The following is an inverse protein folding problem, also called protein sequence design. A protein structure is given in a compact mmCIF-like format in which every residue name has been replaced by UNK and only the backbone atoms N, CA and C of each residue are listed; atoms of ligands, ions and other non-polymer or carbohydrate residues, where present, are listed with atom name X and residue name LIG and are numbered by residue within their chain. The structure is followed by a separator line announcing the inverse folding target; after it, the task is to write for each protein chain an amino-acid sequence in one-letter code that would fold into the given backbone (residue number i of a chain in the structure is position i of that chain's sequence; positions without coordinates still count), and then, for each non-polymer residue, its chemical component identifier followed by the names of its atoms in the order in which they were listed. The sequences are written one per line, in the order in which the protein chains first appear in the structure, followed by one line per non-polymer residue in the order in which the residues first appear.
data_IF_766552483639
#
_entry.id   IF_766552483639
#
_cell.length_a   1.000
_cell.length_b   1.000
_cell.length_c   1.000
_cell.angle_alpha   90.00
_cell.angle_beta   90.00
_cell.angle_gamma   90.00
#
_symmetry.space_group_name_H-M   'P 1'
#
loop_
_entity.id
_entity.type
_entity.pdbx_description
1 polymer ?
#
# COMPACT_ATOMS: atom_id res chain seq x y z
N UNK A 1 -19.52 30.05 -37.71
CA UNK A 1 -17.56 30.88 -37.89
C UNK A 1 -16.67 30.54 -37.16
N UNK A 2 -16.01 29.41 -37.14
CA UNK A 2 -15.59 28.26 -38.49
C UNK A 2 -15.85 26.85 -37.85
N UNK A 3 -16.53 26.85 -39.11
CA UNK A 3 -16.75 24.87 -39.10
C UNK A 3 -16.62 25.03 -40.70
N UNK A 4 -15.75 25.51 -41.49
CA UNK A 4 -16.04 25.29 -43.35
C UNK A 4 -14.28 24.62 -43.23
N UNK A 5 -14.97 23.64 -44.07
CA UNK A 5 -14.08 22.56 -44.72
C UNK A 5 -12.05 22.46 -44.59
N UNK A 6 -12.36 21.15 -43.72
CA UNK A 6 -11.07 19.81 -44.21
C UNK A 6 -12.07 18.96 -44.75
N UNK A 7 -11.81 18.81 -46.09
CA UNK A 7 -11.57 17.55 -46.74
C UNK A 7 -10.27 16.95 -46.49
N UNK A 8 -10.45 16.18 -45.20
CA UNK A 8 -9.14 15.28 -44.93
C UNK A 8 -10.18 13.93 -44.08
N UNK A 9 -10.42 13.13 -45.26
CA UNK A 9 -10.65 11.54 -44.86
C UNK A 9 -9.34 11.30 -43.50
N UNK A 10 -8.35 11.46 -43.51
CA UNK A 10 -7.42 11.63 -42.41
C UNK A 10 -7.87 12.07 -40.91
N UNK A 11 -8.67 13.53 -41.16
CA UNK A 11 -9.28 13.53 -39.73
C UNK A 11 -10.16 13.29 -39.53
N UNK A 12 -11.34 12.69 -40.17
CA UNK A 12 -11.87 11.50 -39.62
C UNK A 12 -11.99 10.03 -39.59
N UNK A 13 -10.91 9.83 -39.73
CA UNK A 13 -10.17 8.68 -39.66
C UNK A 13 -9.31 8.36 -38.31
N UNK A 14 -8.70 9.49 -37.74
CA UNK A 14 -8.06 9.68 -36.81
C UNK A 14 -9.01 10.29 -35.45
N UNK A 15 -10.12 11.20 -35.77
CA UNK A 15 -10.98 11.69 -34.70
C UNK A 15 -12.42 10.32 -34.07
N UNK A 16 -12.50 9.65 -35.10
CA UNK A 16 -12.75 7.60 -35.07
C UNK A 16 -12.43 7.05 -33.78
N UNK A 17 -11.10 7.03 -33.85
CA UNK A 17 -10.54 6.18 -33.33
C UNK A 17 -10.43 6.69 -31.43
N UNK A 18 -9.88 8.10 -31.71
CA UNK A 18 -9.75 8.51 -30.50
C UNK A 18 -11.28 8.87 -30.04
N UNK A 19 -12.12 9.04 -30.47
CA UNK A 19 -13.61 9.24 -29.42
C UNK A 19 -13.86 7.68 -28.75
N UNK A 20 -13.63 6.49 -29.30
CA UNK A 20 -13.79 4.96 -28.99
C UNK A 20 -13.08 4.84 -28.34
N UNK A 21 -11.62 5.01 -28.19
CA UNK A 21 -10.68 5.27 -26.93
C UNK A 21 -11.06 6.08 -25.84
N UNK A 22 -11.46 7.32 -26.02
CA UNK A 22 -11.99 8.06 -24.62
C UNK A 22 -13.76 7.11 -24.20
N UNK A 23 -14.68 6.79 -24.92
CA UNK A 23 -15.52 5.89 -24.76
C UNK A 23 -15.45 4.67 -23.73
N UNK A 24 -14.11 3.74 -24.74
CA UNK A 24 -13.89 2.59 -23.71
C UNK A 24 -13.11 3.03 -22.38
N UNK A 25 -11.78 4.21 -22.22
CA UNK A 25 -11.30 4.52 -21.47
C UNK A 25 -12.45 4.62 -20.20
N UNK A 26 -13.60 5.92 -20.31
CA UNK A 26 -14.81 6.18 -19.46
C UNK A 26 -15.60 5.21 -18.80
N UNK A 27 -15.72 3.96 -19.91
CA UNK A 27 -16.37 2.59 -19.17
C UNK A 27 -15.66 2.19 -18.12
N UNK A 28 -13.80 1.76 -18.20
CA UNK A 28 -13.31 1.18 -17.73
C UNK A 28 -13.25 2.25 -16.32
N UNK A 29 -12.86 3.24 -16.32
CA UNK A 29 -13.45 4.12 -15.07
C UNK A 29 -14.91 4.05 -14.05
N UNK A 30 -15.35 4.03 -15.04
CA UNK A 30 -16.97 3.63 -14.40
C UNK A 30 -17.27 2.52 -13.14
N UNK A 31 -16.52 1.58 -14.60
CA UNK A 31 -16.78 0.38 -13.83
C UNK A 31 -15.66 -0.13 -12.90
N UNK A 32 -14.63 0.65 -12.62
CA UNK A 32 -13.90 0.43 -11.56
C UNK A 32 -14.44 0.99 -10.14
N UNK A 33 -14.44 1.87 -10.71
CA UNK A 33 -15.37 3.28 -9.52
C UNK A 33 -16.84 2.00 -8.90
N UNK A 34 -17.23 1.85 -10.01
CA UNK A 34 -18.33 1.01 -9.19
C UNK A 34 -18.24 -0.32 -8.55
N UNK A 35 -17.16 -1.26 -8.73
CA UNK A 35 -16.68 -1.99 -8.24
C UNK A 35 -15.43 -1.28 -6.95
N UNK A 36 -15.91 -0.70 -6.86
CA UNK A 36 -14.80 -0.31 -5.23
C UNK A 36 -16.08 -0.08 -4.66
N UNK A 37 -16.94 0.84 -4.99
CA UNK A 37 -18.31 1.30 -4.30
C UNK A 37 -19.03 -0.20 -3.36
N UNK A 38 -19.16 -0.68 -3.93
CA UNK A 38 -20.06 -2.61 -3.56
C UNK A 38 -18.99 -3.14 -3.00
N UNK A 39 -17.28 -3.20 -3.19
CA UNK A 39 -16.35 -3.41 -2.13
C UNK A 39 -16.73 -2.73 -0.32
N UNK A 40 -16.74 -1.50 -0.54
CA UNK A 40 -16.79 -0.50 0.80
C UNK A 40 -18.09 -0.37 1.58
N UNK A 41 -19.27 -0.96 0.38
CA UNK A 41 -20.58 -1.10 1.15
C UNK A 41 -20.99 -2.41 1.37
N UNK A 42 -20.12 -3.46 1.13
CA UNK A 42 -20.11 -4.55 1.96
C UNK A 42 -19.04 -4.83 3.02
N UNK A 43 -18.24 -3.74 3.15
CA UNK A 43 -17.35 -3.46 4.28
C UNK A 43 -18.62 -3.19 5.21
N UNK A 44 -18.90 -1.81 5.14
CA UNK A 44 -20.04 -0.99 5.68
C UNK A 44 -21.06 -1.76 6.21
N UNK A 45 -21.86 -2.74 6.03
CA UNK A 45 -22.43 -3.85 5.71
C UNK A 45 -21.66 -4.81 7.23
N UNK A 46 -20.28 -5.25 7.10
CA UNK A 46 -19.79 -6.33 7.74
C UNK A 46 -19.51 -5.40 8.87
N UNK A 47 -19.44 -4.14 9.46
CA UNK A 47 -19.12 -3.73 10.58
C UNK A 47 -20.40 -3.50 11.43
N UNK A 48 -21.54 -3.12 10.03
CA UNK A 48 -22.57 -2.99 10.88
C UNK A 48 -23.51 -4.33 11.61
N UNK A 49 -22.51 -5.48 10.73
CA UNK A 49 -23.12 -7.06 11.58
C UNK A 49 -22.34 -7.03 12.42
N UNK A 50 -21.11 -6.28 12.50
CA UNK A 50 -19.99 -6.99 13.83
C UNK A 50 -20.56 -5.74 14.85
N UNK A 51 -21.43 -4.60 14.99
CA UNK A 51 -22.36 -4.20 15.85
C UNK A 51 -23.41 -4.85 16.57
N UNK A 52 -24.26 -5.88 15.92
CA UNK A 52 -25.08 -6.13 16.46
C UNK A 52 -24.81 -8.06 16.69
N UNK A 53 -23.76 -8.20 16.33
CA UNK A 53 -23.24 -9.69 17.24
C UNK A 53 -22.52 -9.34 18.32
N UNK A 54 -21.91 -7.82 18.58
CA UNK A 54 -21.30 -7.17 20.40
C UNK A 54 -22.75 -7.26 20.88
N UNK A 55 -23.65 -6.77 20.32
CA UNK A 55 -25.11 -6.22 21.36
C UNK A 55 -26.35 -7.32 21.59
N UNK A 56 -25.90 -9.01 20.71
CA UNK A 56 -26.58 -9.91 21.01
C UNK A 56 -26.10 -10.51 22.77
N UNK A 57 -27.43 -10.24 22.89
CA UNK A 57 -27.56 -10.70 24.58
C UNK A 57 -27.89 -12.05 24.87
N UNK A 58 -28.38 -13.10 23.91
CA UNK A 58 -28.79 -14.27 24.10
C UNK A 58 -28.13 -14.84 22.95
N UNK A 59 -28.25 -16.89 23.21
CA UNK A 59 -27.73 -17.53 22.29
C UNK A 59 -28.64 -17.72 20.85
N UNK A 60 -30.22 -17.62 21.00
CA UNK A 60 -30.91 -17.27 19.59
C UNK A 60 -30.27 -16.08 18.86
N UNK A 61 -30.07 -14.84 19.59
CA UNK A 61 -29.63 -13.44 18.42
C UNK A 61 -28.40 -13.82 18.41
N UNK A 62 -27.10 -14.32 18.92
CA UNK A 62 -25.74 -14.63 19.12
C UNK A 62 -26.18 -15.34 17.75
N UNK A 63 -26.65 -16.40 17.44
CA UNK A 63 -26.40 -17.53 16.29
C UNK A 63 -26.83 -16.66 15.38
N UNK A 64 -28.35 -15.88 15.28
CA UNK A 64 -29.02 -14.38 14.13
C UNK A 64 -27.52 -13.69 13.75
N UNK A 65 -27.39 -13.04 14.73
CA UNK A 65 -25.92 -12.08 14.38
C UNK A 65 -24.71 -12.67 13.96
N UNK A 66 -24.38 -14.03 14.05
CA UNK A 66 -23.52 -14.62 13.47
C UNK A 66 -23.72 -15.00 12.32
N UNK A 67 -24.89 -15.12 11.78
CA UNK A 67 -25.06 -15.84 10.25
C UNK A 67 -24.95 -14.66 9.57
N UNK A 68 -25.62 -13.46 10.04
CA UNK A 68 -25.63 -11.84 9.00
C UNK A 68 -23.56 -11.65 9.12
N UNK A 69 -23.47 -11.56 10.15
CA UNK A 69 -21.77 -11.42 9.98
C UNK A 69 -20.95 -12.38 8.93
N UNK A 70 -21.56 -13.34 9.01
CA UNK A 70 -20.68 -14.94 8.19
C UNK A 70 -21.08 -14.33 6.76
N UNK A 71 -22.54 -14.16 6.19
CA UNK A 71 -23.01 -13.98 5.00
C UNK A 71 -22.17 -12.64 4.62
N UNK A 72 -22.15 -11.63 5.13
CA UNK A 72 -21.60 -9.91 5.00
C UNK A 72 -19.78 -10.45 5.07
N UNK A 73 -19.04 -11.06 5.62
CA UNK A 73 -17.90 -11.43 5.85
C UNK A 73 -17.21 -12.63 4.06
N UNK A 74 -18.36 -13.20 3.74
CA UNK A 74 -18.26 -14.26 3.21
C UNK A 74 -18.24 -13.53 1.56
N UNK A 75 -19.40 -12.09 1.13
CA UNK A 75 -19.50 -11.24 0.39
C UNK A 75 -18.35 -10.53 0.03
N UNK A 76 -17.70 -9.92 1.16
CA UNK A 76 -16.67 -9.14 1.12
C UNK A 76 -15.18 -10.06 0.72
N UNK A 77 -15.27 -11.32 1.26
CA UNK A 77 -14.20 -12.18 0.91
C UNK A 77 -13.98 -12.26 -0.87
N UNK A 78 -15.29 -12.65 -1.23
CA UNK A 78 -15.55 -12.80 -2.45
C UNK A 78 -15.03 -11.78 -3.22
N UNK A 79 -15.47 -10.63 -2.63
CA UNK A 79 -15.24 -9.39 -3.73
C UNK A 79 -13.70 -8.95 -3.54
N UNK A 80 -13.35 -8.93 -2.38
CA UNK A 80 -11.40 -9.16 -2.34
C UNK A 80 -10.75 -9.98 -3.38
N UNK A 81 -11.39 -11.26 -2.94
CA UNK A 81 -10.41 -12.49 -3.87
C UNK A 81 -10.11 -12.42 -5.65
N UNK A 82 -11.61 -11.70 -6.05
CA UNK A 82 -11.63 -11.58 -7.59
C UNK A 82 -10.93 -10.05 -7.55
N UNK A 83 -10.59 -8.87 -6.66
CA UNK A 83 -9.99 -7.96 -6.35
C UNK A 83 -8.10 -8.42 -6.05
N UNK A 84 -7.93 -9.38 -5.59
CA UNK A 84 -6.38 -10.00 -5.61
C UNK A 84 -6.31 -10.79 -6.79
N UNK A 85 -7.31 -11.29 -7.95
CA UNK A 85 -6.75 -11.68 -9.35
C UNK A 85 -6.37 -11.12 -10.53
N UNK A 86 -7.18 -9.46 -9.93
CA UNK A 86 -6.97 -8.12 -10.93
C UNK A 86 -5.67 -8.00 -10.87
N UNK A 87 -5.21 -7.81 -9.53
CA UNK A 87 -3.55 -6.96 -9.04
C UNK A 87 -2.90 -8.13 -9.51
N UNK A 88 -1.65 -7.30 -10.04
CA UNK A 88 -0.16 -8.17 -10.55
C UNK A 88 0.43 -7.89 -9.05
N UNK A 89 1.40 -9.01 -8.83
CA UNK A 89 2.44 -9.47 -7.70
C UNK A 89 3.06 -7.94 -7.03
N UNK A 90 2.22 -7.49 -5.94
CA UNK A 90 2.85 -5.90 -5.86
C UNK A 90 2.29 -5.94 -4.27
N UNK A 91 3.38 -5.36 -3.53
CA UNK A 91 3.48 -5.53 -1.82
C UNK A 91 2.19 -5.07 -1.15
N UNK A 92 1.15 -4.32 -1.90
CA UNK A 92 0.15 -4.21 -1.27
C UNK A 92 -1.14 -5.30 -1.77
N UNK A 93 -0.95 -5.88 -3.12
CA UNK A 93 -1.55 -7.60 -3.21
C UNK A 93 -1.39 -8.89 -1.71
N UNK A 94 -0.15 -8.39 -1.65
CA UNK A 94 0.41 -9.35 -0.42
C UNK A 94 -0.05 -9.06 0.97
N UNK A 95 -0.33 -7.80 1.04
CA UNK A 95 -1.05 -7.48 2.34
C UNK A 95 -2.31 -7.40 2.42
N UNK A 96 -2.87 -7.00 1.39
CA UNK A 96 -4.52 -7.41 1.15
C UNK A 96 -5.17 -8.93 1.53
N UNK A 97 -3.85 -9.65 0.80
CA UNK A 97 -4.21 -11.30 1.50
C UNK A 97 -3.95 -11.56 2.74
N UNK A 98 -3.02 -10.47 3.23
CA UNK A 98 -2.73 -11.13 4.78
C UNK A 98 -3.80 -10.69 5.70
N UNK A 99 -4.32 -9.31 5.99
CA UNK A 99 -5.35 -8.80 6.28
C UNK A 99 -6.77 -9.46 6.23
N UNK A 100 -6.88 -10.18 4.46
CA UNK A 100 -8.19 -11.01 4.46
C UNK A 100 -7.78 -11.92 5.31
N UNK A 101 -6.98 -13.25 5.33
CA UNK A 101 -6.12 -14.25 6.53
C UNK A 101 -6.93 -13.73 7.79
N UNK A 102 -6.48 -12.59 8.20
CA UNK A 102 -6.20 -12.35 9.98
C UNK A 102 -7.59 -11.77 10.16
N UNK A 103 -8.57 -11.47 9.18
CA UNK A 103 -9.87 -11.24 9.11
C UNK A 103 -11.02 -12.58 9.04
N UNK A 104 -10.34 -13.49 8.30
CA UNK A 104 -11.08 -15.14 8.66
C UNK A 104 -10.72 -15.52 10.13
N UNK A 105 -9.62 -15.40 10.38
CA UNK A 105 -9.14 -15.90 11.79
C UNK A 105 -9.55 -15.47 12.93
N UNK A 106 -10.32 -14.07 12.61
CA UNK A 106 -11.42 -13.21 13.74
C UNK A 106 -12.80 -14.05 14.12
N UNK A 107 -13.17 -15.19 12.97
CA UNK A 107 -14.23 -15.83 12.96
C UNK A 107 -14.68 -16.41 14.36
N UNK A 108 -13.85 -17.59 14.65
CA UNK A 108 -13.77 -18.25 16.05
C UNK A 108 -13.41 -17.72 16.83
N UNK A 109 -12.14 -16.78 16.97
CA UNK A 109 -12.25 -15.21 18.25
C UNK A 109 -13.35 -15.31 18.59
N UNK A 110 -14.47 -14.44 17.79
CA UNK A 110 -15.15 -13.66 18.12
C UNK A 110 -16.34 -14.66 19.07
N UNK A 111 -16.46 -15.93 17.69
CA UNK A 111 -17.47 -16.61 18.22
C UNK A 111 -16.83 -17.35 20.24
N UNK A 112 -15.66 -17.63 20.23
CA UNK A 112 -15.15 -18.27 21.52
C UNK A 112 -15.49 -16.80 22.29
N UNK A 113 -15.10 -15.63 22.07
CA UNK A 113 -15.07 -14.74 23.05
C UNK A 113 -16.76 -14.00 23.59
N UNK A 114 -17.54 -14.60 22.39
CA UNK A 114 -19.46 -13.96 23.04
C UNK A 114 -19.42 -15.07 23.31
N UNK A 115 -19.76 -16.46 23.05
CA UNK A 115 -20.40 -17.51 23.64
C UNK A 115 -19.73 -17.74 25.20
N UNK A 116 -18.65 -16.96 25.47
CA UNK A 116 -18.05 -17.14 27.13
C UNK A 116 -18.53 -16.06 27.61
N UNK A 117 -18.66 -14.53 27.34
CA UNK A 117 -19.50 -13.77 27.47
C UNK A 117 -21.15 -14.11 28.21
N UNK A 118 -22.07 -14.86 27.15
CA UNK A 118 -22.72 -14.95 27.69
C UNK A 118 -23.38 -16.38 28.93
N UNK A 119 -22.03 -16.89 28.75
CA UNK A 119 -21.64 -18.55 29.70
C UNK A 119 -21.50 -17.66 31.48
N UNK A 120 -20.69 -16.39 31.15
CA UNK A 120 -19.71 -16.30 32.42
C UNK A 120 -19.49 -14.54 32.39
N UNK A 121 -20.77 -14.23 32.61
CA UNK A 121 -20.88 -12.56 32.69
C UNK A 121 -19.95 -11.59 33.79
N UNK A 122 -19.69 -12.77 34.68
CA UNK A 122 -19.34 -11.88 35.67
C UNK A 122 -17.51 -12.08 35.78
N UNK A 123 -17.16 -12.52 34.66
CA UNK A 123 -15.38 -12.64 34.45
C UNK A 123 -14.83 -11.48 33.80
N UNK A 124 -14.17 -10.38 34.37
CA UNK A 124 -13.42 -9.36 34.25
C UNK A 124 -12.70 -9.90 32.54
N UNK A 125 -11.71 -10.81 32.78
CA UNK A 125 -11.03 -11.30 31.73
C UNK A 125 -11.81 -12.06 30.93
N UNK A 126 -12.59 -12.23 30.48
CA UNK A 126 -13.63 -12.87 29.65
C UNK A 126 -14.23 -11.23 28.94
N UNK A 127 -14.85 -10.16 29.58
CA UNK A 127 -14.91 -9.02 29.18
C UNK A 127 -13.81 -8.35 28.28
N UNK A 128 -12.52 -8.33 29.04
CA UNK A 128 -11.42 -7.84 28.55
C UNK A 128 -10.80 -8.55 27.12
N UNK A 129 -11.08 -9.85 26.80
CA UNK A 129 -11.20 -10.97 25.61
C UNK A 129 -12.08 -10.35 24.59
N UNK A 130 -13.18 -10.55 24.98
CA UNK A 130 -14.20 -9.84 24.26
C UNK A 130 -14.05 -8.58 23.75
N UNK A 131 -13.64 -7.20 24.17
CA UNK A 131 -13.31 -5.99 23.52
C UNK A 131 -12.69 -6.44 22.80
N UNK A 132 -10.82 -6.90 22.95
CA UNK A 132 -9.89 -7.38 22.23
C UNK A 132 -10.55 -7.97 20.81
N UNK A 133 -11.31 -9.31 20.89
CA UNK A 133 -11.68 -9.65 19.95
C UNK A 133 -12.71 -9.07 18.74
N UNK A 134 -13.98 -8.19 19.14
CA UNK A 134 -13.88 -7.26 18.56
C UNK A 134 -13.13 -6.17 17.77
N UNK A 135 -12.09 -5.55 18.89
CA UNK A 135 -11.70 -4.00 17.93
C UNK A 135 -10.41 -4.65 16.92
N UNK A 136 -9.99 -5.99 17.32
CA UNK A 136 -9.03 -6.56 16.04
C UNK A 136 -9.62 -7.04 14.83
N UNK A 137 -11.29 -7.36 15.04
CA UNK A 137 -12.10 -7.61 13.42
C UNK A 137 -11.96 -5.99 13.39
N UNK A 138 -12.48 -5.21 13.60
CA UNK A 138 -12.87 -3.65 13.45
C UNK A 138 -11.96 -2.96 12.51
N UNK A 139 -10.53 -3.19 13.24
CA UNK A 139 -9.35 -2.53 13.02
C UNK A 139 -8.90 -3.07 11.56
N UNK A 140 -9.21 -4.84 11.34
CA UNK A 140 -8.65 -5.70 10.46
C UNK A 140 -9.82 -5.03 8.78
N UNK A 141 -11.16 -5.20 9.26
CA UNK A 141 -11.95 -4.23 8.77
C UNK A 141 -11.59 -3.25 7.44
N UNK A 142 -11.53 -1.93 9.21
CA UNK A 142 -10.72 -0.62 8.32
C UNK A 142 -9.92 -0.86 7.62
N UNK A 143 -8.72 -1.45 8.07
CA UNK A 143 -7.39 -2.14 7.12
C UNK A 143 -7.97 -2.34 5.59
N UNK A 144 -8.31 -3.31 5.56
CA UNK A 144 -8.32 -4.13 4.34
C UNK A 144 -9.24 -3.22 3.36
N UNK A 145 -10.62 -2.49 4.21
CA UNK A 145 -10.84 -1.49 3.30
C UNK A 145 -10.19 -0.16 2.46
N UNK A 146 -9.05 0.00 3.33
CA UNK A 146 -8.42 1.25 3.42
C UNK A 146 -7.05 0.32 2.07
N UNK A 147 -6.51 -0.30 2.12
CA UNK A 147 -6.09 -1.17 1.44
C UNK A 147 -6.44 -1.77 0.09
N UNK A 148 -7.89 -1.27 -0.48
CA UNK A 148 -8.87 -1.58 -1.21
C UNK A 148 -8.63 -0.15 -1.73
N UNK A 149 -9.75 1.22 -1.34
CA UNK A 149 -9.72 2.46 -1.52
C UNK A 149 -8.51 3.14 -2.00
N UNK A 150 -7.18 2.69 -1.58
CA UNK A 150 -5.89 3.46 -1.94
C UNK A 150 -5.32 3.04 -2.93
N UNK A 151 -5.97 3.21 -4.00
CA UNK A 151 -5.84 3.21 -5.83
C UNK A 151 -4.65 4.54 -6.31
N UNK A 152 -4.81 5.27 -5.61
CA UNK A 152 -4.14 6.46 -5.87
C UNK A 152 -2.83 6.67 -6.39
N UNK A 153 -2.19 6.16 -7.33
CA UNK A 153 -1.14 5.76 -8.27
C UNK A 153 0.08 6.57 -7.52
N UNK A 154 1.12 5.36 -7.00
CA UNK A 154 2.32 6.19 -7.07
C UNK A 154 3.48 5.22 -6.71
N UNK A 155 2.54 3.56 -7.40
CA UNK A 155 4.20 2.52 -6.56
C UNK A 155 5.11 2.65 -8.17
N UNK A 156 5.58 3.94 -8.84
CA UNK A 156 6.83 3.47 -9.62
C UNK A 156 7.38 2.49 -9.28
N UNK A 157 8.31 1.72 -10.29
CA UNK A 157 8.76 0.68 -10.29
C UNK A 157 10.26 1.13 -9.16
N UNK A 158 10.23 2.16 -8.54
CA UNK A 158 11.77 2.07 -7.35
C UNK A 158 10.85 1.60 -5.88
N UNK A 159 9.59 2.03 -6.03
CA UNK A 159 9.29 1.71 -4.85
C UNK A 159 8.95 0.29 -4.32
N UNK A 160 9.70 -0.65 -5.17
CA UNK A 160 9.94 -2.18 -4.75
C UNK A 160 11.21 -2.10 -3.99
N UNK A 161 11.68 -1.12 -3.86
CA UNK A 161 12.78 -1.09 -2.79
C UNK A 161 12.85 -0.82 -2.08
N UNK A 162 13.33 -1.09 -0.42
CA UNK A 162 13.38 -0.23 0.38
C UNK A 162 14.11 1.23 0.71
N UNK A 163 13.72 2.07 1.16
CA UNK A 163 14.30 3.47 1.32
C UNK A 163 15.67 3.27 1.16
N UNK A 164 16.86 2.64 1.66
CA UNK A 164 17.98 2.71 1.74
C UNK A 164 18.33 2.62 -0.23
N UNK A 165 17.84 1.35 -0.71
CA UNK A 165 17.88 0.57 -2.12
C UNK A 165 17.29 1.72 -2.56
N UNK A 166 16.61 2.88 -2.63
CA UNK A 166 15.87 3.92 -3.71
C UNK A 166 17.20 5.42 -3.63
N UNK A 167 17.28 5.25 -2.19
CA UNK A 167 18.91 6.13 -2.13
C UNK A 167 20.00 5.81 -3.00
N UNK A 168 20.49 4.74 -2.88
CA UNK A 168 21.45 3.93 -3.67
C UNK A 168 21.20 3.67 -5.23
N UNK A 169 20.35 3.42 -5.55
CA UNK A 169 19.59 3.74 -6.72
C UNK A 169 20.25 5.17 -7.31
N UNK A 170 19.18 5.65 -6.86
CA UNK A 170 19.47 7.46 -7.10
C UNK A 170 21.00 7.93 -7.27
N UNK A 171 21.55 7.82 -5.88
CA UNK A 171 22.68 7.83 -5.90
C UNK A 171 23.69 7.52 -7.38
N UNK A 172 23.43 6.32 -7.73
CA UNK A 172 24.16 5.60 -8.87
C UNK A 172 23.44 5.98 -9.74
N UNK A 173 22.38 6.57 -10.60
CA UNK A 173 21.60 7.24 -11.31
C UNK A 173 22.50 8.62 -11.51
N UNK A 174 22.79 9.38 -10.21
CA UNK A 174 23.98 10.67 -10.75
C UNK A 174 25.13 10.35 -11.08
N UNK A 175 25.71 9.34 -10.45
CA UNK A 175 26.47 8.93 -10.87
C UNK A 175 27.32 8.64 -12.31
N UNK A 176 25.96 7.91 -12.89
CA UNK A 176 26.25 7.53 -14.21
C UNK A 176 26.25 8.21 -15.06
N UNK A 177 24.93 9.50 -14.89
CA UNK A 177 24.91 10.69 -16.23
C UNK A 177 25.28 11.91 -15.17
N UNK A 178 26.79 12.35 -14.80
CA UNK A 178 26.82 13.43 -14.31
C UNK A 178 26.53 14.75 -14.89
N UNK A 179 25.45 14.99 -14.56
CA UNK A 179 25.26 16.72 -14.89
C UNK A 179 25.71 17.63 -13.71
N UNK A 180 26.41 18.73 -14.09
CA UNK A 180 27.07 19.72 -13.23
C UNK A 180 26.23 20.46 -12.35
N UNK A 181 24.65 20.59 -12.88
CA UNK A 181 23.68 21.83 -12.09
C UNK A 181 23.51 19.95 -10.92
N UNK A 182 23.20 19.17 -11.08
CA UNK A 182 22.81 18.06 -10.27
C UNK A 182 23.76 17.47 -9.09
N UNK A 183 24.96 17.94 -9.51
CA UNK A 183 25.96 17.09 -8.52
C UNK A 183 26.46 18.55 -7.89
N UNK A 184 26.37 19.80 -8.02
CA UNK A 184 26.13 20.87 -7.27
C UNK A 184 25.39 21.21 -6.63
N UNK A 185 24.28 20.27 -6.37
CA UNK A 185 23.11 20.33 -5.61
C UNK A 185 22.98 19.69 -4.63
N UNK A 186 21.92 20.39 -3.80
CA UNK A 186 21.57 19.14 -2.18
C UNK A 186 21.11 18.43 -2.50
N UNK A 187 20.23 18.26 -3.73
CA UNK A 187 19.80 16.40 -4.21
C UNK A 187 21.61 15.57 -3.76
N UNK A 188 22.09 15.64 -4.12
CA UNK A 188 23.07 14.60 -4.50
C UNK A 188 23.75 14.62 -3.08
N UNK A 189 23.95 15.36 -2.13
CA UNK A 189 24.23 15.30 -0.72
C UNK A 189 23.65 15.15 0.16
N UNK A 190 21.97 14.84 0.00
CA UNK A 190 21.23 14.29 1.25
C UNK A 190 20.84 12.78 0.56
N UNK A 191 21.07 12.49 -0.56
CA UNK A 191 21.37 10.99 -0.81
C UNK A 191 22.34 10.42 -0.15
N UNK A 192 23.90 10.93 -0.29
CA UNK A 192 24.96 10.65 0.06
C UNK A 192 24.73 10.43 2.09
N UNK A 193 24.48 11.82 2.38
CA UNK A 193 23.64 11.49 3.90
C UNK A 193 22.91 10.56 4.67
N UNK A 194 21.60 10.44 3.39
CA UNK A 194 20.96 9.21 3.56
C UNK A 194 21.62 7.97 3.95
N UNK A 195 21.97 7.77 2.71
CA UNK A 195 22.85 5.79 2.48
C UNK A 195 23.51 5.90 4.05
N UNK A 196 24.71 6.87 4.04
CA UNK A 196 25.66 7.01 5.13
C UNK A 196 25.09 6.55 6.91
N UNK A 197 23.89 7.48 6.67
CA UNK A 197 22.88 7.33 7.83
C UNK A 197 22.15 5.64 8.05
N UNK A 198 21.74 5.07 7.09
CA UNK A 198 21.46 3.49 6.74
C UNK A 198 22.31 2.90 7.41
N UNK A 199 23.22 3.12 6.46
CA UNK A 199 25.08 1.72 6.50
C UNK A 199 25.49 2.17 8.08
N UNK A 200 25.32 3.38 8.74
CA UNK A 200 25.43 3.43 9.94
C UNK A 200 24.87 3.12 11.22
N UNK A 201 23.62 2.84 10.94
CA UNK A 201 22.33 2.39 11.45
C UNK A 201 22.24 0.39 11.52
N UNK A 202 22.92 0.21 10.41
CA UNK A 202 23.14 -0.82 9.70
C UNK A 202 24.83 -1.69 10.68
N UNK A 203 25.74 -0.91 11.02
CA UNK A 203 26.74 -0.89 11.28
C UNK A 203 26.88 -1.15 12.57
N UNK A 204 25.94 -0.33 13.71
CA UNK A 204 25.68 -0.63 15.22
C UNK A 204 24.91 -1.85 15.24
N UNK A 205 24.08 -2.77 14.65
CA UNK A 205 23.25 -3.62 14.96
C UNK A 205 24.24 -4.65 14.09
N UNK A 206 25.28 -4.46 13.62
CA UNK A 206 26.63 -5.37 13.31
C UNK A 206 28.01 -6.37 13.53
N UNK A 207 28.56 -7.86 13.33
CA UNK A 207 29.60 -7.69 14.14
C UNK A 207 30.64 -7.41 13.83
N UNK A 208 31.97 -7.43 14.38
CA UNK A 208 32.85 -6.37 13.96
C UNK A 208 33.42 -6.37 12.74
N UNK A 209 33.16 -7.57 11.79
CA UNK A 209 33.89 -7.52 10.82
C UNK A 209 33.28 -6.63 9.66
N UNK A 210 31.53 -7.05 9.21
CA UNK A 210 30.77 -6.18 8.17
C UNK A 210 30.59 -4.58 8.82
N UNK A 211 30.82 -4.43 10.16
CA UNK A 211 30.75 -2.98 10.80
C UNK A 211 31.81 -2.21 10.55
N UNK A 212 32.86 -2.99 10.90
CA UNK A 212 34.07 -2.32 9.76
C UNK A 212 34.43 -1.67 9.05
N UNK A 213 33.77 -2.96 7.80
CA UNK A 213 33.64 -2.69 6.26
C UNK A 213 32.71 -1.44 5.87
N UNK A 214 31.23 -1.63 6.64
CA UNK A 214 30.36 -0.57 6.27
C UNK A 214 30.83 0.75 6.97
N UNK A 215 31.41 0.81 7.39
CA UNK A 215 32.57 2.12 8.36
C UNK A 215 32.88 2.71 7.34
N UNK A 216 34.02 1.84 6.53
CA UNK A 216 35.19 1.85 5.74
C UNK A 216 34.61 2.65 4.30
N UNK A 217 33.23 1.97 3.51
CA UNK A 217 32.64 2.65 2.92
C UNK A 217 31.95 4.00 2.86
N UNK A 218 31.17 3.80 4.44
CA UNK A 218 30.67 5.36 4.60
C UNK A 218 31.80 6.64 4.57
N UNK A 219 33.22 5.88 4.85
CA UNK A 219 33.96 7.14 5.16
C UNK A 219 34.25 7.18 3.52
N UNK A 220 34.49 6.36 2.44
CA UNK A 220 34.63 7.09 1.13
C UNK A 220 33.72 7.85 0.32
N UNK A 221 32.73 7.25 1.10
CA UNK A 221 31.12 8.62 0.74
C UNK A 221 31.38 9.63 0.94
N UNK A 222 31.82 9.61 2.11
CA UNK A 222 32.21 11.23 2.71
C UNK A 222 32.99 12.17 2.06
N UNK A 223 33.98 11.10 1.30
CA UNK A 223 35.50 11.72 0.73
C UNK A 223 34.52 12.09 -0.77
N UNK A 224 33.51 11.82 -1.23
CA UNK A 224 33.63 11.96 -2.86
C UNK A 224 32.36 13.52 -3.40
N UNK A 225 32.10 14.17 -2.39
CA UNK A 225 31.71 15.47 -2.59
C UNK A 225 33.17 16.49 -2.89
N UNK A 226 33.79 16.39 -2.47
CA UNK A 226 35.02 17.57 -2.69
C UNK A 226 36.27 16.98 -4.25
N UNK A 227 35.91 15.38 -4.20
CA UNK A 227 36.70 14.71 -5.34
C UNK A 227 35.24 15.41 -6.81
N UNK A 228 33.89 15.61 -7.01
CA UNK A 228 33.86 15.52 -7.65
C UNK A 228 33.24 16.98 -8.07
N UNK A 229 33.25 18.17 -6.95
CA UNK A 229 33.44 19.75 -7.98
C UNK A 229 34.61 19.97 -8.09
N UNK A 230 36.32 18.94 -7.91
CA UNK A 230 37.53 19.25 -8.38
C UNK A 230 37.20 18.87 -10.23
N UNK A 231 36.50 17.79 -10.21
CA UNK A 231 36.07 17.34 -11.75
C UNK A 231 35.09 18.09 -12.51
N UNK A 232 34.31 18.53 -11.46
CA UNK A 232 33.07 19.70 -12.56
C UNK A 232 34.05 20.84 -12.81
N UNK A 233 34.56 21.32 -12.13
CA UNK A 233 35.48 22.97 -11.81
C UNK A 233 36.58 22.59 -13.23
N UNK A 234 37.24 21.02 -13.55
CA UNK A 234 37.92 21.18 -14.64
C UNK A 234 37.24 20.62 -15.73
N UNK A 235 36.40 20.30 -16.25
CA UNK A 235 35.12 19.98 -17.01
C UNK A 235 34.55 21.81 -17.53
N UNK A 236 34.69 22.58 -16.58
CA UNK A 236 34.17 24.01 -17.10
C UNK A 236 35.14 24.63 -17.49
N UNK A 237 35.78 24.47 -17.47
CA UNK A 237 37.73 25.49 -18.01
C UNK A 237 38.12 24.75 -19.23
N UNK A 238 37.83 23.78 -19.94
CA UNK A 238 38.09 23.32 -21.25
C UNK A 238 36.80 23.93 -21.92
#
# INVERSE_FOLDING_TARGET
RLAEESSDEVFKEETCPAAESLVLAGRCMLLAAHKLQVIIQAASWLLECLSVLRDAGDMPGLLAAFRAFSEALLLLSNLTAKRLEELRDCPRQRRLAQTLQLLQKCVPLLHAAKHSDLKHSWDQQVNLSKGYAFQLTERTIKELTSLLINNTGSEQPWERNGTFSQHVSRLLALLSRPDPVQLSDSEFSAHVEAVIFYCMLLADSSRPDPKLDLVKHCWVLLHLPPLLTEMSRNIAQT
#
